data_IF_282280622616
#
_entry.id   IF_282280622616
#
_cell.length_a   1.000
_cell.length_b   1.000
_cell.length_c   1.000
_cell.angle_alpha   90.00
_cell.angle_beta   90.00
_cell.angle_gamma   90.00
#
_symmetry.space_group_name_H-M   'P 1'
#
loop_
_entity.id
_entity.type
_entity.pdbx_description
1 polymer ?
#
# COMPACT_ATOMS: atom_id res chain seq x y z
N UNK A 1 -5.50 -10.64 21.02
CA UNK A 1 -4.08 -9.54 20.34
C UNK A 1 -4.72 -9.65 18.90
N UNK A 2 -4.83 -8.96 18.44
CA UNK A 2 -4.91 -9.25 16.77
C UNK A 2 -3.55 -9.04 16.22
N UNK A 3 -2.75 -10.31 15.97
CA UNK A 3 -1.80 -10.36 15.72
C UNK A 3 -1.10 -10.15 14.21
N UNK A 4 -1.67 -10.53 13.06
CA UNK A 4 -2.33 -10.91 11.64
C UNK A 4 -2.31 -9.51 10.96
N UNK A 5 -1.68 -9.57 9.91
CA UNK A 5 -2.35 -8.65 9.06
C UNK A 5 -3.61 -8.72 8.16
N UNK A 6 -3.87 -10.40 7.84
CA UNK A 6 -4.85 -10.82 7.11
C UNK A 6 -6.11 -10.64 8.08
N UNK A 7 -5.84 -10.58 9.68
CA UNK A 7 -7.22 -9.63 10.73
C UNK A 7 -7.30 -8.82 10.77
N UNK A 8 -6.25 -7.65 10.98
CA UNK A 8 -6.09 -6.31 11.12
C UNK A 8 -6.82 -5.56 10.03
N UNK A 9 -6.24 -5.97 8.95
CA UNK A 9 -6.93 -5.41 7.45
C UNK A 9 -8.06 -6.28 7.47
N UNK A 10 -8.80 -7.26 7.94
CA UNK A 10 -9.88 -7.56 7.64
C UNK A 10 -9.82 -7.98 6.50
N UNK A 11 -9.59 -9.24 5.82
CA UNK A 11 -9.14 -9.54 4.46
C UNK A 11 -10.57 -10.41 4.11
N UNK A 12 -10.99 -10.08 2.91
CA UNK A 12 -12.30 -11.05 2.82
C UNK A 12 -11.75 -12.41 1.73
N UNK A 13 -12.21 -13.63 2.02
CA UNK A 13 -12.66 -14.56 1.00
C UNK A 13 -11.56 -14.42 -0.39
N UNK A 14 -12.36 -13.05 -1.01
CA UNK A 14 -11.86 -13.06 -2.47
C UNK A 14 -11.58 -11.50 -2.28
N UNK A 15 -10.73 -10.42 -2.44
CA UNK A 15 -9.84 -8.97 -2.03
C UNK A 15 -9.26 -8.94 -3.07
N UNK A 16 -9.10 -7.44 -3.83
CA UNK A 16 -8.66 -6.30 -4.16
C UNK A 16 -7.92 -5.78 -3.42
N UNK A 17 -6.79 -5.93 -2.83
CA UNK A 17 -6.13 -5.08 -2.15
C UNK A 17 -4.88 -3.64 -2.70
N UNK A 18 -5.25 -2.56 -2.86
CA UNK A 18 -4.65 -1.17 -3.04
C UNK A 18 -3.62 -0.50 -1.98
N UNK A 19 -2.25 -0.69 -2.66
CA UNK A 19 -1.46 -0.14 -1.11
C UNK A 19 -1.33 1.04 -1.82
N UNK A 20 -1.35 2.32 -1.20
CA UNK A 20 -1.17 3.82 -1.50
C UNK A 20 -0.14 4.39 -0.60
N UNK A 21 0.42 5.29 -0.99
CA UNK A 21 1.18 5.99 0.16
C UNK A 21 2.93 5.89 0.39
N UNK A 22 3.33 5.89 1.63
CA UNK A 22 4.69 5.91 1.57
C UNK A 22 5.31 5.25 2.87
N UNK A 23 6.18 4.78 3.00
CA UNK A 23 6.73 4.15 4.38
C UNK A 23 6.74 2.75 4.56
N UNK A 24 6.43 1.75 3.17
CA UNK A 24 6.33 0.53 3.63
C UNK A 24 5.14 -0.63 2.70
N UNK A 25 4.84 -0.06 1.86
CA UNK A 25 3.65 -0.30 0.85
C UNK A 25 4.51 -2.11 0.16
N UNK A 26 5.64 -1.99 -0.81
CA UNK A 26 5.93 -3.14 -1.02
C UNK A 26 6.37 -4.49 0.19
N UNK A 27 6.99 -3.72 1.29
CA UNK A 27 7.10 -4.79 2.57
C UNK A 27 5.13 -5.44 3.43
N UNK A 28 4.68 -4.32 2.67
CA UNK A 28 3.72 -4.93 3.59
C UNK A 28 2.96 -6.18 2.32
N UNK A 29 2.45 -5.50 1.12
CA UNK A 29 2.38 -6.51 -0.37
C UNK A 29 3.33 -7.90 0.07
N UNK A 30 4.13 -8.18 0.34
CA UNK A 30 5.18 -9.70 -0.23
C UNK A 30 4.60 -10.25 1.55
N UNK A 31 4.46 -9.13 2.94
CA UNK A 31 3.65 -10.23 4.01
C UNK A 31 2.48 -10.32 4.16
N UNK A 32 1.72 -9.24 3.89
CA UNK A 32 0.49 -10.16 3.49
C UNK A 32 0.20 -11.01 2.55
N UNK A 33 0.97 -11.22 1.09
CA UNK A 33 0.72 -12.52 0.53
C UNK A 33 1.60 -13.53 0.80
N UNK A 34 2.29 -13.77 1.75
CA UNK A 34 3.10 -14.67 2.42
C UNK A 34 2.24 -15.30 3.78
N UNK A 35 1.06 -14.41 4.73
CA UNK A 35 0.30 -14.59 5.42
C UNK A 35 -1.24 -15.37 4.66
N UNK A 36 -1.35 -14.84 3.10
CA UNK A 36 -2.65 -15.46 2.61
C UNK A 36 -1.93 -16.59 1.95
N UNK A 37 -1.23 -17.06 1.44
CA UNK A 37 -0.34 -18.22 0.95
C UNK A 37 -0.65 -19.42 2.54
N UNK A 38 0.19 -18.79 3.57
CA UNK A 38 -0.20 -20.06 5.08
C UNK A 38 -1.68 -19.94 5.10
N UNK A 39 -2.90 -19.45 4.18
CA UNK A 39 -4.07 -19.69 4.82
C UNK A 39 -4.81 -20.71 3.79
N UNK A 40 -3.81 -20.95 2.32
CA UNK A 40 -4.10 -21.70 1.23
C UNK A 40 -5.33 -20.72 0.23
N UNK A 41 -4.87 -19.54 0.14
CA UNK A 41 -5.30 -18.40 -0.86
C UNK A 41 -4.19 -18.31 -2.05
N UNK A 42 -4.81 -18.34 -3.51
CA UNK A 42 -4.15 -18.25 -4.35
C UNK A 42 -3.91 -16.45 -4.81
N UNK A 43 -2.58 -16.15 -4.54
CA UNK A 43 -2.61 -14.45 -4.34
C UNK A 43 -1.98 -13.90 -6.01
N UNK A 44 -1.97 -13.16 -6.04
CA UNK A 44 -1.28 -11.93 -7.40
C UNK A 44 -1.09 -11.31 -6.57
N UNK A 45 0.03 -10.69 -6.98
CA UNK A 45 1.41 -9.42 -6.77
C UNK A 45 1.69 -8.65 -7.43
N UNK A 46 0.99 -7.04 -7.85
CA UNK A 46 1.51 -6.36 -9.18
C UNK A 46 1.83 -4.73 -8.61
N UNK A 47 2.00 -4.31 -9.76
CA UNK A 47 2.22 -2.45 -9.23
C UNK A 47 1.58 -2.36 -10.69
N UNK A 48 0.62 -1.11 -10.36
CA UNK A 48 0.79 -0.12 -11.42
C UNK A 48 1.47 0.77 -11.82
N UNK A 49 2.31 0.95 -11.13
CA UNK A 49 3.42 2.22 -11.40
C UNK A 49 4.78 1.86 -11.70
N UNK A 50 5.30 1.79 -10.29
CA UNK A 50 6.87 0.73 -10.62
C UNK A 50 7.94 0.70 -8.63
N UNK A 51 7.69 -1.12 -8.72
CA UNK A 51 8.11 -1.27 -7.73
C UNK A 51 9.86 -1.54 -8.02
N UNK A 52 10.20 -2.44 -6.85
CA UNK A 52 11.48 -2.66 -6.43
C UNK A 52 11.29 -4.66 -7.08
N UNK A 53 11.96 -5.23 -7.84
CA UNK A 53 12.12 -6.22 -8.05
C UNK A 53 11.91 -7.29 -6.92
N UNK A 54 11.06 -8.70 -6.59
CA UNK A 54 10.67 -8.91 -5.56
C UNK A 54 12.48 -9.74 -5.38
N UNK A 55 12.74 -9.84 -3.88
CA UNK A 55 14.11 -10.96 -3.57
C UNK A 55 13.84 -12.44 -4.10
N UNK A 56 14.65 -12.90 -3.56
CA UNK A 56 14.30 -14.16 -3.63
C UNK A 56 13.93 -15.07 -2.48
N UNK A 57 12.32 -15.33 -2.39
CA UNK A 57 11.57 -15.62 -1.27
C UNK A 57 10.15 -14.99 -1.07
N UNK A 58 10.44 -13.56 -1.40
CA UNK A 58 9.06 -13.20 -1.39
C UNK A 58 7.84 -13.04 -2.49
N UNK A 59 8.22 -13.52 -3.71
CA UNK A 59 7.33 -14.33 -5.05
C UNK A 59 7.69 -15.47 -4.73
N UNK A 60 6.64 -16.66 -4.99
CA UNK A 60 6.85 -18.04 -5.81
C UNK A 60 7.00 -17.87 -6.96
N UNK A 61 6.90 -17.19 -7.95
CA UNK A 61 7.11 -17.34 -9.75
C UNK A 61 6.84 -15.66 -9.87
N UNK A 62 8.15 -15.30 -10.95
CA UNK A 62 8.01 -13.45 -11.09
C UNK A 62 7.78 -14.31 -12.95
N UNK A 63 6.54 -13.57 -13.26
CA UNK A 63 6.38 -13.35 -14.60
C UNK A 63 6.70 -11.85 -15.09
N UNK A 64 7.05 -11.64 -16.42
CA UNK A 64 7.28 -10.03 -16.68
C UNK A 64 7.12 -10.20 -18.54
N UNK A 65 6.31 -9.87 -18.99
CA UNK A 65 6.09 -9.98 -20.44
C UNK A 65 5.59 -8.24 -20.50
N UNK A 66 5.40 -7.75 -21.74
CA UNK A 66 4.84 -6.37 -22.27
C UNK A 66 4.03 -6.93 -23.32
N UNK A 67 3.56 -7.84 -23.24
CA UNK A 67 1.87 -8.61 -23.34
C UNK A 67 1.26 -8.70 -23.00
N UNK A 68 -0.05 -7.66 -22.14
CA UNK A 68 -0.54 -8.25 -21.22
C UNK A 68 -1.64 -9.53 -21.75
N UNK A 69 -1.68 -9.76 -22.36
CA UNK A 69 -2.86 -11.14 -22.85
C UNK A 69 -1.51 -12.24 -22.50
N UNK A 70 -0.22 -12.28 -22.64
CA UNK A 70 0.18 -13.36 -22.07
C UNK A 70 0.48 -13.24 -20.46
N UNK A 71 0.72 -12.42 -20.01
CA UNK A 71 0.27 -12.37 -18.80
C UNK A 71 -0.70 -12.65 -17.74
N UNK A 72 -2.02 -12.13 -18.80
CA UNK A 72 -3.49 -13.05 -18.00
C UNK A 72 -3.35 -14.57 -18.61
N UNK A 73 -2.54 -14.98 -19.61
CA UNK A 73 -2.46 -16.58 -19.63
C UNK A 73 -1.71 -17.05 -18.97
N UNK A 74 -0.97 -16.91 -18.26
CA UNK A 74 0.45 -17.53 -17.70
C UNK A 74 -0.33 -17.59 -16.03
N UNK A 75 -0.56 -16.58 -15.70
CA UNK A 75 -1.42 -16.71 -14.42
C UNK A 75 -2.68 -17.56 -13.98
N UNK A 76 -3.37 -17.73 -15.30
CA UNK A 76 -4.21 -18.54 -15.82
C UNK A 76 -4.17 -20.05 -15.70
N UNK A 77 -3.15 -20.56 -16.37
CA UNK A 77 -2.65 -21.64 -16.34
C UNK A 77 -1.77 -21.98 -15.24
N UNK A 78 -1.00 -20.94 -14.72
CA UNK A 78 0.29 -21.78 -13.39
C UNK A 78 -0.28 -20.78 -12.11
N UNK A 79 -1.29 -20.44 -12.09
CA UNK A 79 -1.90 -20.02 -10.34
C UNK A 79 -1.85 -21.28 -9.73
N UNK A 80 -2.56 -22.03 -10.15
CA UNK A 80 -2.97 -23.60 -9.41
C UNK A 80 -1.20 -24.36 -8.87
N UNK A 81 -0.35 -24.11 -9.20
CA UNK A 81 0.97 -24.59 -9.36
C UNK A 81 1.85 -23.64 -8.19
N UNK A 82 1.92 -22.67 -8.81
CA UNK A 82 2.48 -21.84 -7.84
C UNK A 82 1.80 -21.09 -6.29
N UNK A 83 0.83 -20.51 -6.31
CA UNK A 83 -0.24 -20.74 -5.27
C UNK A 83 -0.04 -18.63 -5.29
N UNK A 84 1.22 -18.47 -5.66
CA UNK A 84 2.12 -17.06 -5.71
C UNK A 84 2.25 -16.42 -6.86
N UNK A 85 1.96 -15.59 -7.57
CA UNK A 85 2.36 -15.04 -8.83
C UNK A 85 2.44 -13.87 -8.91
N UNK A 86 4.03 -13.13 -9.05
CA UNK A 86 3.98 -11.45 -9.03
C UNK A 86 3.93 -11.50 -10.56
N UNK A 87 3.33 -10.28 -11.05
CA UNK A 87 3.70 -10.21 -12.78
C UNK A 87 3.80 -8.48 -12.64
N UNK A 88 4.23 -8.52 -14.01
CA UNK A 88 4.40 -7.01 -14.11
C UNK A 88 4.56 -7.15 -15.62
N UNK A 89 4.89 -5.84 -16.43
CA UNK A 89 5.07 -5.22 -17.76
C UNK A 89 6.15 -5.45 -18.49
N UNK A 90 7.46 -5.08 -17.60
CA UNK A 90 9.44 -4.63 -17.84
C UNK A 90 9.94 -4.96 -16.96
N UNK A 91 11.50 -5.22 -17.23
CA UNK A 91 12.37 -5.09 -16.55
C UNK A 91 12.76 -3.97 -16.63
N UNK A 92 13.05 -2.83 -15.82
CA UNK A 92 14.18 -1.57 -15.54
C UNK A 92 15.33 -1.42 -15.08
N UNK A 93 16.34 -0.92 -16.49
CA UNK A 93 17.95 -1.26 -15.69
C UNK A 93 18.41 -0.79 -14.74
N UNK A 94 17.07 0.15 -13.43
CA UNK A 94 17.76 0.31 -12.46
C UNK A 94 17.29 -0.91 -11.34
N UNK A 95 16.73 -2.00 -11.61
CA UNK A 95 16.59 -2.80 -10.64
C UNK A 95 15.25 -2.78 -10.25
N UNK A 96 14.00 -2.17 -11.33
CA UNK A 96 12.88 -2.38 -10.73
C UNK A 96 11.72 -2.81 -12.14
N UNK A 97 10.35 -2.89 -11.87
CA UNK A 97 9.50 -3.42 -12.37
C UNK A 97 8.58 -3.09 -12.87
N UNK A 98 8.42 -2.25 -13.78
CA UNK A 98 6.87 -1.69 -14.89
C UNK A 98 6.20 -2.53 -14.50
N UNK A 99 4.81 -1.62 -13.96
CA UNK A 99 3.51 -2.51 -13.45
C UNK A 99 2.67 -2.51 -14.70
N UNK A 100 1.80 -3.48 -14.67
CA UNK A 100 0.44 -3.48 -15.71
C UNK A 100 -0.18 -2.47 -15.67
N UNK A 101 -1.45 -2.70 -16.27
CA UNK A 101 -2.41 -1.80 -16.89
C UNK A 101 -3.51 -1.83 -15.52
N UNK A 102 -4.28 -0.77 -15.00
CA UNK A 102 -5.63 -1.24 -14.25
C UNK A 102 -6.55 -1.63 -15.18
N UNK A 103 -6.59 -1.80 -16.64
CA UNK A 103 -7.91 -2.74 -17.51
C UNK A 103 -7.08 -4.46 -16.88
N UNK A 104 -5.56 -4.99 -16.98
CA UNK A 104 -5.29 -6.12 -16.20
C UNK A 104 -5.31 -6.54 -15.19
N UNK A 105 -5.09 -5.82 -14.52
CA UNK A 105 -5.81 -5.93 -12.86
C UNK A 105 -7.11 -6.59 -12.93
N UNK A 106 -7.90 -5.50 -13.48
CA UNK A 106 -9.68 -5.94 -13.61
C UNK A 106 -9.83 -6.87 -14.68
N UNK A 107 -8.78 -7.21 -15.69
CA UNK A 107 -9.23 -8.59 -15.95
C UNK A 107 -8.52 -9.61 -15.44
N UNK A 108 -7.65 -9.96 -14.71
CA UNK A 108 -7.25 -11.37 -13.82
C UNK A 108 -8.23 -11.23 -12.78
N UNK A 109 -8.98 -9.64 -12.05
CA UNK A 109 -9.93 -10.21 -11.14
C UNK A 109 -11.08 -10.96 -11.50
N UNK A 110 -11.73 -11.32 -12.99
CA UNK A 110 -12.35 -12.14 -13.47
C UNK A 110 -12.05 -13.19 -13.67
N UNK A 111 -10.89 -13.59 -13.58
CA UNK A 111 -10.28 -15.26 -13.62
C UNK A 111 -11.03 -16.01 -12.17
N UNK A 112 -11.12 -17.26 -12.31
CA UNK A 112 -11.93 -18.09 -11.33
C UNK A 112 -10.25 -18.41 -10.55
N UNK A 113 -10.36 -19.01 -9.29
CA UNK A 113 -9.39 -19.44 -8.54
C UNK A 113 -7.99 -18.42 -7.89
N UNK A 114 -8.49 -16.65 -8.22
CA UNK A 114 -7.76 -15.79 -7.74
C UNK A 114 -8.36 -15.20 -6.23
N UNK A 115 -7.65 -15.42 -5.10
CA UNK A 115 -8.25 -15.14 -3.96
C UNK A 115 -7.89 -13.82 -3.53
N UNK A 116 -6.93 -13.45 -3.98
CA UNK A 116 -6.49 -12.07 -3.33
C UNK A 116 -5.92 -11.63 -5.05
N UNK A 117 -5.58 -9.93 -4.93
CA UNK A 117 -4.57 -9.30 -5.86
C UNK A 117 -4.68 -8.35 -5.00
N UNK A 118 -2.66 -7.86 -4.63
CA UNK A 118 -2.41 -7.20 -4.06
C UNK A 118 -1.73 -6.33 -5.09
N UNK A 119 -2.19 -5.04 -5.25
CA UNK A 119 -1.34 -3.93 -6.43
C UNK A 119 -0.75 -3.22 -5.52
N UNK A 120 0.79 -2.59 -5.38
CA UNK A 120 1.59 -1.34 -5.10
C UNK A 120 0.72 -0.25 -6.21
N UNK A 121 -0.31 0.70 -5.85
CA UNK A 121 -1.00 1.48 -6.97
C UNK A 121 -0.23 2.84 -7.04
N UNK A 122 0.69 3.53 -6.16
CA UNK A 122 1.92 4.79 -6.47
C UNK A 122 3.12 4.32 -6.24
N UNK A 123 4.00 4.93 -6.63
CA UNK A 123 5.76 5.48 -6.04
C UNK A 123 5.81 6.06 -4.65
N UNK A 124 7.00 6.26 -3.37
CA UNK A 124 7.11 6.72 -2.71
C UNK A 124 8.43 6.98 -2.69
N UNK A 125 9.52 6.69 -3.39
CA UNK A 125 11.30 6.63 -3.61
C UNK A 125 11.66 5.94 -2.34
N UNK A 126 10.95 5.15 -1.55
CA UNK A 126 11.71 4.63 -0.10
C UNK A 126 11.34 5.65 0.89
N UNK A 127 10.79 6.89 0.26
CA UNK A 127 10.63 8.01 1.63
C UNK A 127 9.40 7.99 2.67
N UNK A 128 9.44 8.28 3.86
CA UNK A 128 8.36 8.22 4.74
C UNK A 128 6.67 8.75 4.45
N UNK A 129 6.82 9.74 3.73
CA UNK A 129 5.90 10.45 3.67
C UNK A 129 5.79 10.53 1.72
N UNK A 130 4.42 11.33 1.60
CA UNK A 130 4.67 11.64 0.60
C UNK A 130 2.62 12.05 0.12
N UNK A 131 2.61 12.59 -0.66
CA UNK A 131 1.59 13.55 -1.70
C UNK A 131 2.08 12.99 -2.76
N UNK A 132 0.45 12.35 -3.42
CA UNK A 132 0.32 11.85 -4.80
C UNK A 132 0.36 12.74 -6.05
N UNK A 133 0.83 12.48 -6.98
CA UNK A 133 1.62 13.17 -8.09
C UNK A 133 -0.41 13.42 -8.65
N UNK A 134 -0.46 14.45 -9.68
CA UNK A 134 -1.79 14.50 -10.01
C UNK A 134 -2.64 13.15 -11.22
N UNK A 135 -1.99 12.61 -11.40
CA UNK A 135 -2.32 10.91 -11.94
C UNK A 135 -2.03 10.18 -11.17
N UNK A 136 -1.52 10.24 -9.81
CA UNK A 136 -1.48 8.74 -8.76
C UNK A 136 -3.08 9.25 -7.78
N UNK A 137 -2.89 7.87 -7.17
CA UNK A 137 -2.64 6.81 -6.88
C UNK A 137 -3.31 5.99 -8.09
N UNK A 138 -2.91 5.29 -8.94
CA UNK A 138 -3.43 4.52 -10.14
C UNK A 138 -4.06 3.14 -9.40
N UNK A 139 -5.01 3.79 -9.11
CA UNK A 139 -5.95 2.79 -8.22
C UNK A 139 -7.34 1.60 -9.47
N UNK A 140 -6.54 0.71 -9.57
CA UNK A 140 -7.76 -0.23 -10.08
C UNK A 140 -9.46 -0.14 -9.80
N UNK A 141 -10.11 -0.26 -10.85
CA UNK A 141 -11.73 -0.18 -10.65
C UNK A 141 -12.13 -1.20 -9.49
N UNK A 142 -11.44 -2.70 -9.82
CA UNK A 142 -12.32 -3.67 -8.97
C UNK A 142 -11.50 -3.64 -7.60
N UNK A 143 -10.94 -2.38 -7.21
CA UNK A 143 -10.34 -2.72 -6.08
C UNK A 143 -11.09 -2.70 -4.76
N UNK A 144 -11.38 -3.44 -3.86
CA UNK A 144 -12.46 -3.42 -2.56
C UNK A 144 -11.98 -3.12 -1.38
N UNK A 145 -10.36 -3.63 -0.61
CA UNK A 145 -9.84 -2.36 0.35
C UNK A 145 -8.48 -1.82 -0.02
N UNK A 146 -8.64 -0.29 -0.11
CA UNK A 146 -7.70 0.37 -0.27
C UNK A 146 -6.93 0.83 1.24
N UNK A 147 -5.50 0.15 1.20
CA UNK A 147 -4.43 0.37 2.53
C UNK A 147 -3.64 1.39 2.21
N UNK A 148 -3.74 2.46 2.70
CA UNK A 148 -3.61 4.14 2.91
C UNK A 148 -2.28 4.13 3.41
N UNK A 149 -1.17 4.41 3.33
CA UNK A 149 -0.14 3.94 4.67
C UNK A 149 0.78 4.80 4.50
N UNK A 150 1.27 5.32 5.52
CA UNK A 150 2.45 6.72 5.97
C UNK A 150 3.48 5.68 6.83
N UNK A 151 4.46 6.44 6.81
CA UNK A 151 5.74 6.01 8.06
C UNK A 151 5.69 7.05 9.01
N UNK A 152 5.05 6.77 10.35
CA UNK A 152 5.40 7.08 11.81
C UNK A 152 6.45 8.08 11.65
N UNK A 153 7.70 7.62 11.61
CA UNK A 153 8.96 8.23 11.67
C UNK A 153 9.02 10.36 10.23
N UNK A 154 8.13 9.59 9.53
CA UNK A 154 8.04 10.70 9.04
C UNK A 154 7.52 11.72 10.21
N UNK A 155 6.93 11.79 11.20
CA UNK A 155 6.57 13.23 12.05
C UNK A 155 7.70 13.64 12.43
N UNK A 156 8.08 14.99 12.32
CA UNK A 156 9.08 15.58 13.02
C UNK A 156 10.19 15.53 11.99
N UNK A 157 10.47 14.72 11.34
CA UNK A 157 11.24 15.04 10.37
C UNK A 157 10.90 16.79 8.99
N UNK A 158 11.91 17.48 8.87
CA UNK A 158 11.79 18.05 7.96
C UNK A 158 11.24 18.30 6.28
N UNK A 159 10.17 18.46 6.02
CA UNK A 159 9.86 18.31 4.89
C UNK A 159 10.54 18.71 3.99
N UNK A 160 11.10 18.02 2.78
CA UNK A 160 12.01 17.98 2.07
C UNK A 160 12.38 16.53 1.66
N UNK A 161 13.38 17.02 0.34
CA UNK A 161 12.93 15.59 -0.64
C UNK A 161 14.04 14.20 0.11
N UNK A 162 14.48 14.55 0.88
CA UNK A 162 14.84 13.22 1.85
C UNK A 162 14.00 12.69 2.59
N UNK A 163 13.05 13.24 2.91
CA UNK A 163 11.74 12.88 3.51
C UNK A 163 10.56 12.45 3.44
N UNK A 164 10.47 13.64 1.86
CA UNK A 164 8.95 12.80 1.62
C UNK A 164 8.66 13.43 0.03
N UNK A 165 8.24 12.27 -0.34
CA UNK A 165 8.20 12.50 -1.89
C UNK A 165 7.29 13.22 -2.37
N UNK A 166 7.88 14.17 -3.43
CA UNK A 166 6.91 15.54 -3.60
C UNK A 166 6.53 16.48 -2.68
N UNK A 167 7.92 16.65 -1.86
CA UNK A 167 7.52 17.65 -0.75
C UNK A 167 6.69 18.94 -0.98
N UNK A 168 6.55 19.73 -2.34
CA UNK A 168 5.83 20.71 -2.75
C UNK A 168 4.37 20.59 -2.34
N UNK A 169 4.08 19.27 -2.82
CA UNK A 169 2.86 19.04 -3.04
C UNK A 169 2.17 18.53 -1.21
N UNK A 170 2.99 18.26 -1.11
CA UNK A 170 3.15 17.60 0.73
C UNK A 170 2.60 19.25 1.40
N UNK A 171 3.52 19.92 0.91
CA UNK A 171 3.21 21.28 0.87
C UNK A 171 2.10 21.86 1.26
N UNK A 172 1.35 22.22 -0.11
CA UNK A 172 0.10 22.21 -0.71
C UNK A 172 -1.20 22.06 -0.40
N UNK A 173 -0.95 20.48 0.51
CA UNK A 173 -2.22 19.79 0.93
C UNK A 173 -2.17 20.48 2.09
N UNK A 174 -0.96 20.49 2.66
CA UNK A 174 -0.94 20.21 4.43
C UNK A 174 -0.77 21.60 5.00
N UNK A 175 -0.42 22.78 4.18
CA UNK A 175 0.13 23.88 4.37
C UNK A 175 1.84 23.94 5.50
N UNK A 176 2.42 22.94 5.38
CA UNK A 176 2.95 22.90 6.07
C UNK A 176 4.57 23.52 4.95
N UNK A 177 5.40 25.03 5.14
CA UNK A 177 6.62 25.06 3.94
C UNK A 177 7.29 24.14 4.23
N UNK A 178 8.12 24.19 2.41
CA UNK A 178 9.15 22.87 2.87
C UNK A 178 10.25 23.62 3.78
N UNK A 179 10.58 22.59 4.17
CA UNK A 179 12.25 22.99 4.98
C UNK A 179 11.53 22.95 6.14
N UNK A 180 10.15 23.26 6.53
CA UNK A 180 9.56 23.42 8.23
C UNK A 180 9.33 21.86 8.59
N UNK A 181 8.98 21.48 9.87
CA UNK A 181 8.95 19.97 10.70
C UNK A 181 7.43 19.42 10.07
N UNK A 182 7.27 18.27 9.79
CA UNK A 182 6.06 18.08 9.69
C UNK A 182 5.36 17.50 10.95
N UNK A 183 3.99 17.96 11.42
CA UNK A 183 3.23 17.61 12.18
C UNK A 183 2.49 16.30 12.44
N UNK A 184 1.81 16.01 13.24
CA UNK A 184 0.63 14.63 13.51
C UNK A 184 -0.46 15.14 12.55
N UNK A 185 -0.57 16.36 12.82
CA UNK A 185 -1.68 17.35 12.02
C UNK A 185 -1.46 17.06 10.52
N UNK A 186 -0.24 17.75 10.13
CA UNK A 186 0.24 17.36 8.70
C UNK A 186 -0.09 16.16 8.23
N UNK A 187 0.21 15.36 8.61
CA UNK A 187 0.42 13.54 8.16
C UNK A 187 -1.49 12.91 8.30
N UNK A 188 -2.02 13.58 9.52
CA UNK A 188 -3.38 13.84 9.59
C UNK A 188 -4.05 13.66 7.98
N UNK A 189 -3.87 15.48 7.58
CA UNK A 189 -4.28 15.59 6.19
C UNK A 189 -3.97 15.01 5.29
N UNK A 190 -2.91 14.92 5.13
CA UNK A 190 -2.17 13.46 3.98
C UNK A 190 -3.40 12.10 4.63
N UNK A 191 -3.92 12.21 5.04
CA UNK A 191 -4.88 10.58 4.93
C UNK A 191 -6.11 10.88 4.86
N UNK A 192 -6.65 12.49 5.10
CA UNK A 192 -7.70 12.92 5.26
C UNK A 192 -8.51 13.69 3.89
N UNK A 193 -7.49 13.92 3.39
CA UNK A 193 -7.67 15.08 2.29
C UNK A 193 -7.82 14.42 0.90
N UNK A 194 -9.58 15.40 0.38
CA UNK A 194 -9.60 15.03 -0.85
C UNK A 194 -8.41 14.32 -1.85
N UNK A 195 -7.47 15.43 -1.86
CA UNK A 195 -6.00 15.14 -2.79
C UNK A 195 -5.10 14.73 -2.01
N UNK A 196 -5.20 13.81 -1.02
CA UNK A 196 -4.60 12.86 -0.09
C UNK A 196 -4.00 11.77 -0.81
N UNK A 197 -3.27 10.71 0.05
CA UNK A 197 -2.71 9.39 -0.50
C UNK A 197 -3.67 8.77 -1.09
N UNK A 198 -4.85 8.42 -0.73
CA UNK A 198 -5.62 7.41 -1.10
C UNK A 198 -6.95 8.68 -2.45
N UNK A 199 -6.51 9.43 -2.32
CA UNK A 199 -7.37 10.30 -3.83
C UNK A 199 -7.43 9.23 -4.77
N UNK A 200 -8.71 9.52 -5.25
CA UNK A 200 -9.67 8.21 -6.59
C UNK A 200 -9.93 6.55 -5.95
N UNK A 201 -10.17 6.35 -4.59
CA UNK A 201 -10.18 5.49 -4.21
C UNK A 201 -11.58 5.02 -4.86
N UNK A 202 -12.17 4.22 -5.19
CA UNK A 202 -13.36 3.45 -5.34
C UNK A 202 -14.27 3.72 -4.48
N UNK A 203 -15.97 4.58 -4.63
CA UNK A 203 -16.61 4.84 -3.82
C UNK A 203 -16.91 3.49 -2.93
N UNK A 204 -17.05 2.39 -3.70
CA UNK A 204 -17.32 0.46 -3.08
C UNK A 204 -16.07 0.62 -2.02
N UNK A 205 -14.70 0.97 -2.40
CA UNK A 205 -13.85 0.23 -1.48
C UNK A 205 -13.92 0.77 -0.09
N UNK A 206 -13.62 -0.42 0.82
CA UNK A 206 -13.07 0.19 2.11
C UNK A 206 -11.50 0.85 2.17
N UNK A 207 -11.52 1.74 3.16
CA UNK A 207 -9.93 2.55 2.85
C UNK A 207 -9.72 1.84 5.22
N UNK A 208 -8.29 1.22 4.58
CA UNK A 208 -7.70 1.13 6.11
C UNK A 208 -6.33 2.48 5.91
N UNK A 209 -6.74 2.95 7.13
CA UNK A 209 -5.39 3.96 7.71
C UNK A 209 -4.17 2.96 8.16
N UNK A 210 -3.09 2.90 7.70
CA UNK A 210 -1.89 1.79 8.00
C UNK A 210 -0.43 3.07 8.47
N UNK A 211 -0.21 3.17 9.76
CA UNK A 211 0.55 4.24 10.25
C UNK A 211 1.74 3.03 10.44
N UNK A 212 2.91 2.83 9.89
CA UNK A 212 3.72 1.99 9.59
C UNK A 212 5.36 2.60 10.52
N UNK A 213 6.37 1.42 10.72
CA UNK A 213 7.24 2.02 11.55
C UNK A 213 7.06 2.42 12.86
N UNK A 214 6.42 1.67 13.97
CA UNK A 214 5.84 2.21 15.40
C UNK A 214 7.08 1.25 16.24
N UNK A 215 7.71 0.65 15.46
CA UNK A 215 9.55 -0.04 16.10
C UNK A 215 10.19 1.04 16.54
N UNK A 216 10.08 2.26 15.63
CA UNK A 216 11.33 2.94 15.60
C UNK A 216 11.04 3.85 16.86
N UNK A 217 11.88 4.52 17.28
CA UNK A 217 12.23 5.44 18.67
C UNK A 217 10.68 6.29 18.31
N UNK A 218 9.89 6.06 19.51
CA UNK A 218 9.01 7.30 19.71
C UNK A 218 7.78 6.75 18.56
N UNK A 219 7.75 5.46 18.02
CA UNK A 219 7.22 5.30 16.67
C UNK A 219 5.76 5.30 17.37
N UNK A 220 5.59 4.45 18.03
CA UNK A 220 4.05 4.55 18.93
C UNK A 220 3.51 5.60 19.32
N UNK A 221 4.14 6.29 19.63
CA UNK A 221 3.75 7.96 20.43
C UNK A 221 3.58 8.69 19.12
N UNK A 222 4.69 8.48 18.25
CA UNK A 222 3.94 9.66 16.80
C UNK A 222 2.96 9.02 16.25
N UNK A 223 2.61 7.57 16.12
CA UNK A 223 1.63 6.94 15.54
C UNK A 223 0.41 7.42 16.25
N UNK A 224 0.24 7.22 17.46
CA UNK A 224 -0.98 7.00 18.25
C UNK A 224 -1.61 9.01 18.13
N UNK A 225 -0.36 10.03 18.00
CA UNK A 225 -0.85 11.19 18.11
C UNK A 225 -1.51 11.70 16.60
N UNK A 226 -0.59 10.76 15.37
CA UNK A 226 -1.17 10.82 13.97
C UNK A 226 -2.63 10.50 14.32
N UNK A 227 -2.84 9.16 15.00
CA UNK A 227 -4.13 8.63 14.97
C UNK A 227 -5.13 9.29 15.31
N UNK A 228 -4.86 9.74 16.62
CA UNK A 228 -6.03 10.81 17.10
C UNK A 228 -6.41 11.55 16.67
N UNK A 229 -5.40 12.48 15.58
CA UNK A 229 -5.76 13.63 14.56
C UNK A 229 -6.51 13.28 13.23
N UNK A 230 -6.19 12.01 12.95
CA UNK A 230 -7.07 11.26 11.77
C UNK A 230 -8.95 11.22 12.42
N UNK A 231 -8.78 10.56 13.25
CA UNK A 231 -9.93 10.56 14.09
C UNK A 231 -11.13 11.88 14.47
N UNK A 232 -10.04 12.90 14.57
CA UNK A 232 -10.60 13.95 15.11
C UNK A 232 -11.44 14.70 13.32
N UNK A 233 -10.52 14.28 12.36
CA UNK A 233 -11.75 14.51 11.34
C UNK A 233 -12.88 13.60 11.09
N UNK A 234 -13.07 13.01 11.32
CA UNK A 234 -14.43 12.10 11.17
C UNK A 234 -14.25 11.63 10.08
N UNK A 235 -13.39 10.99 9.14
CA UNK A 235 -13.40 10.93 7.92
C UNK A 235 -14.07 9.52 7.64
N UNK A 236 -15.14 9.88 7.02
CA UNK A 236 -16.54 8.33 7.00
C UNK A 236 -15.70 7.23 6.12
N UNK A 237 -14.48 7.47 5.33
CA UNK A 237 -14.19 6.10 4.50
C UNK A 237 -13.69 5.16 5.17
N UNK A 238 -12.87 5.89 6.29
CA UNK A 238 -11.85 5.19 6.96
C UNK A 238 -12.32 4.35 7.71
N UNK A 239 -12.53 3.15 8.02
CA UNK A 239 -13.18 2.32 8.77
C UNK A 239 -12.35 1.62 10.44
N UNK A 240 -10.73 2.11 10.05
CA UNK A 240 -9.75 1.64 10.83
C UNK A 240 -8.46 2.60 11.19
N UNK A 241 -7.69 2.26 12.08
CA UNK A 241 -6.52 2.75 12.01
C UNK A 241 -5.54 2.01 12.05
N UNK A 242 -4.29 1.51 11.56
CA UNK A 242 -3.58 0.08 12.23
C UNK A 242 -2.25 0.62 12.39
N UNK A 243 -1.67 0.53 13.68
CA UNK A 243 -0.61 0.63 13.81
C UNK A 243 0.51 -0.72 13.58
N UNK A 244 1.56 -0.51 12.73
CA UNK A 244 2.08 -1.51 12.18
C UNK A 244 3.25 -1.19 12.48
N UNK A 245 4.37 -2.75 12.38
CA UNK A 245 6.14 -2.46 12.43
C UNK A 245 6.45 -3.75 11.63
N UNK A 246 5.90 -3.26 10.31
CA UNK A 246 6.28 -4.35 9.12
C UNK A 246 7.52 -5.31 9.05
N UNK A 247 8.82 -4.55 9.88
CA UNK A 247 10.11 -5.44 9.41
C UNK A 247 10.32 -6.19 10.93
N UNK A 248 9.33 -6.17 12.05
CA UNK A 248 9.15 -7.02 12.87
C UNK A 248 7.94 -7.47 13.32
N UNK A 249 8.01 -8.46 14.65
CA UNK A 249 6.67 -9.67 15.20
C UNK A 249 6.56 -8.94 16.32
N UNK A 250 5.09 -9.22 16.40
CA UNK A 250 4.03 -8.97 15.84
C UNK A 250 3.94 -8.25 14.55
N UNK A 251 3.61 -8.23 13.47
CA UNK A 251 3.88 -7.23 12.20
C UNK A 251 2.25 -6.06 12.77
N UNK A 252 1.66 -6.18 13.41
CA UNK A 252 0.52 -5.41 14.29
C UNK A 252 0.49 -4.93 15.07
N UNK A 253 0.63 -3.97 16.27
CA UNK A 253 0.62 -3.26 17.13
C UNK A 253 -0.66 -3.11 18.00
N UNK A 254 -1.39 -2.28 16.90
CA UNK A 254 -2.68 -1.89 17.52
C UNK A 254 -3.94 -1.92 16.11
N UNK A 255 -4.91 -1.74 16.50
CA UNK A 255 -6.29 -1.43 15.71
C UNK A 255 -7.27 -0.85 16.37
N UNK A 256 -7.13 0.95 15.72
CA UNK A 256 -7.76 1.75 16.62
C UNK A 256 -8.85 1.52 15.72
N UNK A 257 -10.53 1.78 16.04
CA UNK A 257 -11.93 2.48 15.69
C UNK A 257 -11.64 3.50 15.79
N UNK A 258 -12.93 4.04 14.21
CA UNK A 258 -13.77 5.24 14.56
C UNK A 258 -14.69 5.58 16.05
#
# INVERSE_FOLDING_TARGET
MVDSLTEALGIKAREVVSLVGAGGKTTLMFRLAKELLLRGMNVVTTTTTKIAEPNLGEASSLFVDPDEGKIKDFVRRHLDQYAHITVARERLGSGKLKGISQDLVNGLWRLRGIDAIIVEADGAAGRPVKAPRENEPVIPTSTTLVVAILGADGMGKQLNDENAFQPERVSKITGIPVGERLTDEAMAILMTHSEGIFKGAPSSSRVVAFLNKVDLPDGVTKAKNIAQKVLDKKHQKIEKIILGQLKSEPPVVEVILP
#
